data_IF_144770437980
#
_entry.id   IF_144770437980
#
_cell.length_a   1.000
_cell.length_b   1.000
_cell.length_c   1.000
_cell.angle_alpha   90.00
_cell.angle_beta   90.00
_cell.angle_gamma   90.00
#
_symmetry.space_group_name_H-M   'P 1'
#
loop_
_entity.id
_entity.type
_entity.pdbx_description
1 polymer ?
#
# COMPACT_ATOMS: atom_id res chain seq x y z
N UNK A 1 15.22 -24.84 -4.11
CA UNK A 1 15.42 -24.21 -3.00
C UNK A 1 16.01 -22.72 -3.82
N UNK A 2 15.11 -21.38 -4.24
CA UNK A 2 15.93 -20.64 -4.75
C UNK A 2 15.86 -19.38 -3.36
N UNK A 3 17.29 -19.41 -3.56
CA UNK A 3 17.32 -17.87 -3.00
C UNK A 3 17.42 -16.81 -3.35
N UNK A 4 15.92 -16.14 -2.95
CA UNK A 4 15.89 -14.49 -3.32
C UNK A 4 16.73 -13.96 -3.50
N UNK A 5 17.43 -13.38 -4.77
CA UNK A 5 18.54 -12.23 -4.57
C UNK A 5 17.80 -11.05 -4.66
N UNK A 6 17.14 -10.36 -3.10
CA UNK A 6 16.90 -9.45 -2.63
C UNK A 6 18.01 -8.37 -3.06
N UNK A 7 18.42 -7.58 -4.26
CA UNK A 7 19.11 -6.77 -5.05
C UNK A 7 19.10 -5.56 -4.12
N UNK A 8 20.10 -5.75 -3.10
CA UNK A 8 20.10 -4.26 -1.53
C UNK A 8 20.82 -3.64 -2.79
N UNK A 9 19.17 -2.32 -2.91
CA UNK A 9 19.04 -1.03 -3.46
C UNK A 9 19.93 -0.09 -2.37
N UNK A 10 21.14 0.13 -2.50
CA UNK A 10 21.75 1.20 -1.99
C UNK A 10 21.01 2.74 -1.82
N UNK A 11 20.47 2.75 -1.36
CA UNK A 11 19.24 3.56 -1.32
C UNK A 11 19.59 4.24 -0.21
N UNK A 12 20.06 5.49 0.43
CA UNK A 12 20.24 6.09 1.76
C UNK A 12 19.02 6.05 2.38
N UNK A 13 19.06 5.70 3.93
CA UNK A 13 17.94 5.80 4.81
C UNK A 13 17.42 6.96 4.59
N UNK A 14 15.77 7.11 4.48
CA UNK A 14 14.93 8.05 4.60
C UNK A 14 15.47 8.86 5.51
N UNK A 15 14.80 10.40 5.91
CA UNK A 15 14.81 10.86 6.63
C UNK A 15 13.93 10.54 8.24
N UNK A 16 13.48 10.19 7.52
CA UNK A 16 12.34 9.13 8.76
C UNK A 16 12.47 8.25 9.71
N UNK A 17 12.92 6.88 8.63
CA UNK A 17 13.70 6.10 9.08
C UNK A 17 15.38 6.80 10.49
N UNK A 18 15.46 7.08 9.64
CA UNK A 18 16.65 8.09 10.69
C UNK A 18 16.18 8.66 11.87
N UNK A 19 15.11 9.48 12.00
CA UNK A 19 14.11 10.07 13.07
C UNK A 19 13.76 8.87 13.68
N UNK A 20 13.02 7.63 13.32
CA UNK A 20 12.52 6.73 14.12
C UNK A 20 13.98 6.29 15.19
N UNK A 21 14.74 6.31 14.36
CA UNK A 21 16.41 4.96 14.96
C UNK A 21 16.71 6.47 15.99
N UNK A 22 16.47 7.26 15.91
CA UNK A 22 17.18 8.29 16.73
C UNK A 22 16.09 8.57 18.31
N UNK A 23 14.63 8.55 17.82
CA UNK A 23 14.01 7.99 18.65
C UNK A 23 14.01 6.84 20.04
N UNK A 24 13.91 5.92 19.28
CA UNK A 24 14.35 4.85 20.58
C UNK A 24 15.55 4.83 20.73
N UNK A 25 16.84 5.13 20.29
CA UNK A 25 18.13 5.01 20.61
C UNK A 25 17.52 6.00 22.21
N UNK A 26 17.29 7.66 21.61
CA UNK A 26 17.71 8.40 23.09
C UNK A 26 16.32 7.70 24.17
N UNK A 27 15.19 6.87 23.95
CA UNK A 27 14.60 6.51 24.71
C UNK A 27 15.23 5.51 25.72
N UNK A 28 16.18 4.78 24.67
CA UNK A 28 17.14 3.57 25.88
C UNK A 28 18.20 4.30 26.99
N UNK A 29 18.27 5.71 26.04
CA UNK A 29 19.28 6.76 27.14
C UNK A 29 20.44 6.12 27.57
N UNK A 30 21.23 4.49 27.01
CA UNK A 30 22.46 3.96 27.51
C UNK A 30 23.19 4.95 26.77
N UNK A 31 24.62 4.85 27.39
CA UNK A 31 25.62 5.47 26.62
C UNK A 31 26.15 5.38 25.58
N UNK A 32 26.35 3.93 25.02
CA UNK A 32 26.24 3.85 23.32
C UNK A 32 24.81 4.07 22.54
N UNK A 33 23.53 4.05 22.54
CA UNK A 33 22.46 4.18 21.89
C UNK A 33 22.64 6.15 21.92
N UNK A 34 23.23 6.36 23.17
CA UNK A 34 23.12 8.12 22.99
C UNK A 34 24.43 8.29 21.72
N UNK A 35 25.13 7.80 21.88
CA UNK A 35 25.99 8.09 20.46
C UNK A 35 25.60 7.86 19.34
N UNK A 36 24.73 6.75 19.21
CA UNK A 36 24.28 6.18 18.29
C UNK A 36 23.46 6.89 17.63
N UNK A 37 22.79 7.66 18.53
CA UNK A 37 21.59 9.10 18.61
C UNK A 37 22.36 10.24 17.62
N UNK A 38 23.59 10.91 18.53
CA UNK A 38 24.53 11.55 18.04
C UNK A 38 24.91 11.65 16.68
N UNK A 39 25.66 10.24 16.28
CA UNK A 39 26.00 10.19 15.04
C UNK A 39 25.32 10.21 14.10
N UNK A 40 23.70 9.54 14.31
CA UNK A 40 22.34 9.60 13.37
C UNK A 40 21.99 11.32 13.25
N UNK A 41 21.98 12.16 14.13
CA UNK A 41 21.37 13.25 14.33
C UNK A 41 22.79 14.34 13.34
N UNK A 42 23.79 13.87 13.57
CA UNK A 42 25.22 14.23 12.57
C UNK A 42 24.88 14.29 11.32
N UNK A 43 24.63 13.24 10.82
CA UNK A 43 24.58 12.46 9.75
C UNK A 43 26.28 12.42 9.50
N UNK A 44 26.98 11.57 10.05
CA UNK A 44 28.03 11.23 10.30
C UNK A 44 28.05 10.17 9.52
N UNK A 45 29.32 10.54 8.24
CA UNK A 45 29.82 9.22 7.80
C UNK A 45 30.97 8.52 8.17
N UNK A 46 31.33 6.88 7.83
CA UNK A 46 31.94 6.41 8.70
C UNK A 46 33.49 6.79 8.63
N UNK A 47 33.71 7.84 7.70
CA UNK A 47 35.24 8.17 7.84
C UNK A 47 35.38 9.10 9.02
N UNK A 48 33.69 10.19 9.40
CA UNK A 48 33.92 11.27 10.02
C UNK A 48 33.99 10.57 11.50
N UNK A 49 33.49 9.09 11.38
CA UNK A 49 32.75 8.78 12.88
C UNK A 49 34.56 8.09 13.16
N UNK A 50 35.00 7.30 12.34
CA UNK A 50 36.46 7.23 12.64
C UNK A 50 37.57 8.34 13.23
N UNK A 51 37.43 9.57 11.98
CA UNK A 51 38.14 10.64 12.49
C UNK A 51 38.18 11.10 14.18
N UNK A 52 36.91 11.39 14.18
CA UNK A 52 36.48 11.76 15.74
C UNK A 52 36.76 10.53 16.83
N UNK A 53 36.54 9.77 16.98
CA UNK A 53 36.32 8.35 17.80
C UNK A 53 38.08 7.66 18.23
N UNK A 54 38.70 7.81 16.86
CA UNK A 54 39.90 6.95 16.34
C UNK A 54 41.05 7.88 16.47
N UNK A 55 41.19 9.13 15.39
CA UNK A 55 41.77 10.02 15.06
C UNK A 55 41.98 11.23 16.32
N UNK A 56 41.04 11.52 16.61
CA UNK A 56 41.10 12.70 17.60
C UNK A 56 41.12 12.77 18.87
N UNK A 57 40.85 11.45 19.15
CA UNK A 57 41.14 10.55 20.58
C UNK A 57 42.61 10.32 20.84
N UNK A 58 43.19 10.56 22.50
CA UNK A 58 44.59 9.99 23.04
C UNK A 58 44.48 8.67 23.06
N UNK A 59 45.22 7.33 23.19
CA UNK A 59 45.29 6.54 23.29
C UNK A 59 44.56 6.00 24.70
N UNK A 60 44.89 6.79 25.55
CA UNK A 60 44.30 6.00 26.28
C UNK A 60 42.62 6.46 26.77
N UNK A 61 42.16 7.04 25.98
CA UNK A 61 40.94 7.54 26.57
C UNK A 61 39.66 7.00 25.11
N UNK A 62 40.45 5.91 23.47
CA UNK A 62 40.34 5.00 22.98
C UNK A 62 38.96 4.05 23.59
N UNK A 63 37.96 3.92 23.45
CA UNK A 63 36.78 3.29 23.36
C UNK A 63 36.72 2.46 22.70
N UNK A 64 36.81 1.61 21.69
CA UNK A 64 36.37 0.41 21.15
C UNK A 64 35.17 0.30 20.40
N UNK A 65 34.32 -0.21 21.91
CA UNK A 65 32.90 -0.17 21.95
C UNK A 65 31.88 0.85 21.78
N UNK A 66 33.06 2.08 21.94
CA UNK A 66 32.28 3.38 21.72
C UNK A 66 32.13 3.67 20.33
N UNK A 67 33.23 3.20 19.64
CA UNK A 67 33.57 3.41 18.56
C UNK A 67 32.78 2.19 17.21
N UNK A 68 32.30 0.87 17.48
CA UNK A 68 31.97 0.19 16.30
C UNK A 68 30.40 0.56 16.62
N UNK A 69 29.92 1.46 17.95
CA UNK A 69 28.09 1.64 17.90
C UNK A 69 28.15 2.80 17.03
N UNK A 70 29.30 3.43 16.95
CA UNK A 70 29.11 5.15 16.50
C UNK A 70 29.38 4.75 14.71
N UNK A 71 30.09 3.63 14.77
CA UNK A 71 30.52 3.40 12.82
C UNK A 71 28.91 2.53 12.63
N UNK A 72 28.64 1.30 13.41
CA UNK A 72 27.35 0.98 12.61
C UNK A 72 25.61 2.13 13.18
N UNK A 73 25.62 2.87 13.40
CA UNK A 73 25.07 4.27 13.02
C UNK A 73 25.62 4.78 11.91
N UNK A 74 26.44 5.15 11.33
CA UNK A 74 26.94 5.45 10.27
C UNK A 74 26.22 4.77 9.34
N UNK A 75 26.52 3.35 9.28
CA UNK A 75 26.35 2.08 8.48
C UNK A 75 24.91 2.21 8.63
N UNK A 76 23.82 1.83 9.13
CA UNK A 76 22.25 2.16 9.16
C UNK A 76 22.04 3.53 8.21
N UNK A 77 22.51 4.90 8.96
CA UNK A 77 22.20 5.78 7.90
C UNK A 77 22.75 5.55 6.47
N UNK A 78 24.21 5.35 6.11
CA UNK A 78 24.35 4.54 4.61
C UNK A 78 23.03 3.22 4.05
N UNK A 79 22.07 3.14 5.00
CA UNK A 79 21.43 2.07 4.51
C UNK A 79 22.26 0.43 4.56
N UNK A 80 23.14 -0.15 4.84
CA UNK A 80 24.46 -1.09 5.33
C UNK A 80 23.59 -2.00 6.24
N UNK A 81 23.00 -1.42 6.90
CA UNK A 81 22.63 -2.46 7.82
C UNK A 81 21.04 -2.29 8.59
N UNK A 82 20.51 -3.23 8.98
CA UNK A 82 19.03 -2.78 9.42
C UNK A 82 18.87 -2.25 10.65
N UNK A 83 17.59 -1.61 11.39
CA UNK A 83 17.77 -1.25 12.60
C UNK A 83 17.43 -2.63 13.37
N UNK A 84 17.59 -3.99 13.44
CA UNK A 84 17.69 -5.05 14.03
C UNK A 84 18.91 -4.99 14.36
N UNK A 85 19.86 -4.56 14.03
CA UNK A 85 20.77 -4.70 13.70
C UNK A 85 21.98 -3.70 14.29
N UNK A 86 21.16 -2.16 14.94
CA UNK A 86 21.59 -1.30 15.16
C UNK A 86 21.05 -1.25 16.77
N UNK A 87 19.87 -1.52 16.64
CA UNK A 87 19.00 -2.26 17.86
C UNK A 87 18.83 -3.92 18.40
N UNK A 88 19.61 -4.33 18.95
CA UNK A 88 19.30 -5.77 18.73
C UNK A 88 18.06 -6.42 19.33
N UNK A 89 17.44 -5.79 20.37
CA UNK A 89 16.51 -5.55 21.09
C UNK A 89 14.87 -4.85 20.72
N UNK A 90 15.70 -4.58 19.48
CA UNK A 90 14.28 -3.82 18.86
C UNK A 90 12.92 -4.83 18.34
N UNK A 91 13.42 -6.16 18.18
CA UNK A 91 12.28 -6.84 18.03
C UNK A 91 11.43 -7.32 19.29
N UNK A 92 11.96 -7.30 20.16
CA UNK A 92 11.40 -6.99 21.93
C UNK A 92 10.51 -6.08 22.34
N UNK A 93 11.06 -4.97 21.19
CA UNK A 93 9.86 -3.57 21.64
C UNK A 93 8.49 -4.08 21.05
N UNK A 94 7.50 -3.37 21.63
CA UNK A 94 6.09 -3.64 21.71
C UNK A 94 5.87 -2.22 20.88
N UNK A 95 4.20 -2.04 19.95
CA UNK A 95 3.88 -0.79 19.73
C UNK A 95 4.02 0.08 20.89
N UNK A 96 3.53 -0.13 21.84
CA UNK A 96 3.63 0.92 23.34
C UNK A 96 4.94 1.43 23.37
N UNK A 97 5.82 0.81 23.24
CA UNK A 97 7.05 0.82 23.52
C UNK A 97 7.84 2.09 22.26
N UNK A 98 7.29 1.81 21.37
CA UNK A 98 7.37 2.59 19.66
C UNK A 98 6.59 3.83 20.04
N UNK A 99 5.60 4.01 20.54
CA UNK A 99 4.69 5.08 20.86
C UNK A 99 5.76 5.82 22.12
N UNK A 100 6.07 5.70 23.28
CA UNK A 100 6.73 6.16 24.48
C UNK A 100 8.07 6.88 23.88
N UNK A 101 8.28 6.06 23.29
CA UNK A 101 9.75 6.75 22.37
C UNK A 101 9.97 7.61 21.28
N UNK A 102 8.54 7.87 21.05
CA UNK A 102 8.37 8.38 19.71
C UNK A 102 8.89 8.65 18.93
N UNK A 103 9.04 6.93 18.50
CA UNK A 103 9.58 6.24 17.42
C UNK A 103 8.44 6.13 16.13
N UNK A 104 7.31 6.45 16.70
CA UNK A 104 5.53 5.90 15.93
C UNK A 104 6.00 7.11 15.67
N UNK A 105 6.33 7.69 14.80
CA UNK A 105 6.14 8.82 13.46
C UNK A 105 4.60 9.09 13.69
N UNK A 106 4.75 10.33 14.11
CA UNK A 106 4.01 11.14 13.89
C UNK A 106 3.72 11.17 12.41
N UNK A 107 2.73 10.24 11.97
CA UNK A 107 2.86 10.16 10.49
C UNK A 107 2.70 11.68 10.29
N UNK A 108 3.37 12.25 9.71
CA UNK A 108 2.94 13.93 9.04
C UNK A 108 1.98 13.73 8.14
N UNK A 109 1.02 14.03 9.02
CA UNK A 109 -0.16 14.22 7.56
C UNK A 109 -0.01 15.19 6.65
N UNK A 110 1.31 16.14 6.88
CA UNK A 110 1.57 16.78 5.73
C UNK A 110 2.16 16.22 4.53
N UNK A 111 2.64 14.76 4.75
CA UNK A 111 3.33 14.38 3.42
C UNK A 111 2.00 13.59 3.04
N UNK A 112 1.26 14.23 2.06
CA UNK A 112 0.57 14.10 0.71
C UNK A 112 -0.80 13.83 0.50
N UNK A 113 -1.23 13.96 2.22
CA UNK A 113 -2.71 14.51 2.42
C UNK A 113 -3.24 14.90 0.71
N UNK A 114 -3.79 14.77 -0.35
CA UNK A 114 -4.43 15.58 -1.60
C UNK A 114 -6.02 15.18 -1.10
N UNK A 115 -6.28 16.72 -0.67
CA UNK A 115 -7.71 17.25 -0.75
C UNK A 115 -8.42 16.59 -1.63
N UNK A 116 -9.47 15.67 -1.91
CA UNK A 116 -9.93 15.23 -3.19
C UNK A 116 -11.41 15.70 -3.02
N UNK A 117 -12.40 16.45 -3.88
CA UNK A 117 -13.43 16.25 -4.51
C UNK A 117 -13.73 14.95 -4.21
N UNK A 118 -14.86 15.13 -3.35
CA UNK A 118 -16.44 13.96 -3.19
C UNK A 118 -15.99 13.64 -3.77
N UNK A 119 -16.25 13.99 -5.80
CA UNK A 119 -16.46 13.52 -7.00
C UNK A 119 -15.15 12.73 -7.58
N UNK A 120 -13.90 13.28 -7.52
CA UNK A 120 -12.89 12.92 -7.55
C UNK A 120 -12.35 11.30 -6.87
N UNK A 121 -12.82 11.72 -5.31
CA UNK A 121 -13.05 10.27 -4.55
C UNK A 121 -13.67 9.43 -5.14
N UNK A 122 -14.77 9.14 -5.52
CA UNK A 122 -15.91 8.41 -5.93
C UNK A 122 -15.45 7.73 -6.99
N UNK A 123 -14.63 8.83 -7.96
CA UNK A 123 -13.99 8.18 -9.26
C UNK A 123 -12.46 7.48 -9.52
N UNK A 124 -11.91 7.73 -7.79
CA UNK A 124 -10.51 6.79 -7.56
C UNK A 124 -11.08 5.40 -7.23
N UNK A 125 -12.13 5.51 -6.38
CA UNK A 125 -13.19 3.99 -6.05
C UNK A 125 -12.92 3.31 -6.56
N UNK A 126 -13.81 3.80 -7.90
CA UNK A 126 -14.24 2.98 -8.94
C UNK A 126 -12.96 2.70 -10.03
N UNK A 127 -11.97 3.59 -9.64
CA UNK A 127 -10.32 3.26 -10.61
C UNK A 127 -10.30 2.15 -9.81
N UNK A 128 -10.53 1.77 -8.54
CA UNK A 128 -9.37 0.56 -7.49
C UNK A 128 -10.31 -0.73 -7.97
N UNK A 129 -11.93 -0.26 -7.82
CA UNK A 129 -12.36 -1.59 -7.77
C UNK A 129 -12.48 -2.25 -9.46
N UNK A 130 -12.20 -1.47 -10.47
CA UNK A 130 -11.45 -2.03 -11.59
C UNK A 130 -10.49 -2.80 -11.85
N UNK A 131 -9.67 -2.24 -11.00
CA UNK A 131 -8.32 -2.73 -11.29
C UNK A 131 -8.16 -4.27 -10.32
N UNK A 132 -8.74 -4.14 -8.94
CA UNK A 132 -8.98 -5.09 -8.19
C UNK A 132 -9.70 -6.36 -8.86
N UNK A 133 -10.80 -5.98 -10.00
CA UNK A 133 -11.47 -7.03 -10.62
C UNK A 133 -10.34 -7.78 -11.64
N UNK A 134 -9.99 -6.85 -12.44
CA UNK A 134 -8.79 -7.21 -13.29
C UNK A 134 -7.52 -7.73 -13.14
N UNK A 135 -7.15 -7.66 -11.79
CA UNK A 135 -6.00 -8.30 -11.13
C UNK A 135 -6.47 -9.83 -10.42
N UNK A 136 -7.80 -9.66 -10.26
CA UNK A 136 -8.25 -10.65 -9.38
C UNK A 136 -8.22 -10.67 -7.71
N UNK A 137 -7.70 -9.31 -7.63
CA UNK A 137 -7.47 -8.89 -6.09
C UNK A 137 -8.97 -8.65 -5.45
N UNK A 138 -9.85 -8.78 -6.16
CA UNK A 138 -11.13 -8.55 -5.54
C UNK A 138 -11.91 -10.27 -5.47
N UNK A 139 -11.87 -10.49 -4.00
CA UNK A 139 -12.58 -11.41 -4.12
C UNK A 139 -13.86 -11.22 -4.41
N UNK A 140 -13.82 -12.60 -5.30
CA UNK A 140 -15.36 -12.43 -6.29
C UNK A 140 -16.32 -12.89 -5.05
N UNK A 141 -17.00 -11.31 -5.15
CA UNK A 141 -18.50 -11.92 -4.03
C UNK A 141 -19.10 -12.87 -4.86
N UNK A 142 -19.10 -13.91 -4.31
CA UNK A 142 -19.79 -15.75 -4.69
C UNK A 142 -20.80 -15.53 -5.63
N UNK A 143 -20.37 -16.44 -6.44
CA UNK A 143 -21.03 -15.70 -7.94
C UNK A 143 -22.71 -16.17 -7.41
N UNK A 144 -23.46 -15.07 -7.59
CA UNK A 144 -24.83 -14.57 -7.21
C UNK A 144 -25.04 -13.26 -6.04
N UNK A 145 -23.91 -12.63 -5.45
CA UNK A 145 -23.77 -11.41 -4.27
C UNK A 145 -23.90 -10.53 -5.03
N UNK A 146 -24.12 -10.00 -6.07
CA UNK A 146 -24.09 -8.96 -7.09
C UNK A 146 -26.10 -9.13 -6.96
N UNK A 147 -26.58 -8.08 -5.67
CA UNK A 147 -27.38 -7.60 -5.75
C UNK A 147 -28.68 -6.35 -6.86
N UNK A 148 -29.05 -7.16 -7.83
CA UNK A 148 -29.77 -5.69 -9.02
C UNK A 148 -29.92 -4.90 -7.83
N UNK A 149 -29.68 -3.71 -8.24
CA UNK A 149 -29.98 -2.53 -8.01
C UNK A 149 -31.53 -2.01 -8.20
N UNK A 150 -32.24 -1.17 -7.54
CA UNK A 150 -33.95 -0.97 -7.93
C UNK A 150 -34.21 -0.06 -8.92
N UNK A 151 -34.66 -0.51 -10.31
CA UNK A 151 -34.72 -0.17 -11.18
C UNK A 151 -35.52 1.74 -10.59
N UNK A 152 -34.89 2.55 -11.68
CA UNK A 152 -35.18 3.94 -11.05
C UNK A 152 -36.51 4.22 -12.07
N UNK A 153 -37.31 5.40 -11.06
CA UNK A 153 -39.02 5.59 -11.49
C UNK A 153 -39.03 6.02 -12.94
N UNK A 154 -37.68 6.90 -13.60
CA UNK A 154 -37.74 7.61 -14.64
C UNK A 154 -36.92 6.46 -15.69
N UNK A 155 -36.97 4.96 -15.28
CA UNK A 155 -36.25 4.25 -16.37
C UNK A 155 -36.98 4.00 -17.89
N UNK A 156 -36.44 4.41 -18.55
CA UNK A 156 -36.68 4.35 -20.28
C UNK A 156 -37.23 2.29 -20.65
N UNK A 157 -38.49 2.38 -20.10
CA UNK A 157 -38.73 0.79 -20.31
C UNK A 157 -38.63 0.58 -21.76
N UNK A 158 -38.79 1.28 -22.82
CA UNK A 158 -38.28 0.74 -24.63
C UNK A 158 -36.86 0.02 -24.41
N UNK A 159 -35.64 0.69 -23.52
CA UNK A 159 -34.70 0.34 -23.63
C UNK A 159 -34.40 -0.70 -22.80
N UNK A 160 -35.33 -0.87 -21.58
CA UNK A 160 -35.17 -2.21 -20.58
C UNK A 160 -35.58 -3.47 -21.01
N UNK A 161 -34.39 -4.73 -21.39
CA UNK A 161 -34.81 -5.75 -21.72
C UNK A 161 -35.14 -6.60 -20.18
N UNK A 162 -35.97 -7.91 -19.95
CA UNK A 162 -36.40 -8.77 -19.12
C UNK A 162 -34.83 -10.03 -19.10
N UNK A 163 -34.63 -10.10 -18.01
CA UNK A 163 -33.29 -11.04 -18.31
C UNK A 163 -33.13 -12.13 -19.16
N UNK A 164 -34.66 -12.88 -19.39
CA UNK A 164 -34.69 -13.95 -20.70
C UNK A 164 -34.50 -13.21 -21.73
N UNK A 165 -35.11 -12.24 -22.27
CA UNK A 165 -34.88 -11.07 -23.29
C UNK A 165 -33.39 -11.19 -23.68
N UNK A 166 -32.71 -10.24 -22.62
CA UNK A 166 -31.30 -10.14 -22.71
C UNK A 166 -30.23 -11.52 -22.87
N UNK A 167 -30.59 -12.24 -22.41
CA UNK A 167 -30.20 -13.67 -22.75
C UNK A 167 -29.85 -13.63 -23.98
N UNK A 168 -31.29 -13.59 -24.23
CA UNK A 168 -31.46 -13.88 -26.14
C UNK A 168 -30.92 -13.37 -26.61
N UNK A 169 -30.63 -12.22 -26.64
CA UNK A 169 -30.25 -11.23 -27.55
C UNK A 169 -28.91 -10.82 -27.36
N UNK A 170 -27.95 -11.57 -26.45
CA UNK A 170 -26.60 -11.85 -26.32
C UNK A 170 -26.17 -12.54 -26.54
N UNK A 171 -27.45 -14.02 -26.92
CA UNK A 171 -26.92 -15.42 -27.55
C UNK A 171 -25.79 -16.25 -25.80
N UNK A 172 -26.55 -15.29 -24.62
CA UNK A 172 -25.94 -16.37 -23.84
C UNK A 172 -26.87 -16.92 -22.70
N UNK A 173 -26.19 -17.92 -21.95
CA UNK A 173 -26.78 -18.42 -20.26
C UNK A 173 -26.92 -17.52 -19.24
N UNK A 174 -28.25 -17.54 -18.28
CA UNK A 174 -28.34 -16.84 -17.49
C UNK A 174 -27.34 -16.43 -16.76
N UNK A 175 -26.43 -17.65 -16.21
CA UNK A 175 -25.27 -17.51 -15.34
C UNK A 175 -24.01 -16.42 -15.83
N UNK A 176 -24.19 -16.68 -17.40
CA UNK A 176 -23.34 -15.63 -18.04
C UNK A 176 -23.51 -14.57 -17.70
N UNK A 177 -24.71 -13.70 -18.11
CA UNK A 177 -25.34 -12.65 -18.25
C UNK A 177 -25.09 -11.82 -16.12
N UNK A 178 -25.72 -12.62 -15.20
CA UNK A 178 -25.00 -12.30 -13.80
C UNK A 178 -23.95 -12.58 -13.44
N UNK A 179 -22.84 -12.94 -14.30
CA UNK A 179 -21.50 -12.61 -14.26
C UNK A 179 -20.97 -11.37 -14.96
N UNK A 180 -21.23 -11.20 -16.04
CA UNK A 180 -21.03 -9.51 -16.08
C UNK A 180 -21.70 -8.71 -15.75
N UNK A 181 -22.92 -8.32 -14.81
CA UNK A 181 -23.18 -7.94 -13.76
C UNK A 181 -22.43 -7.72 -12.20
N UNK A 182 -22.09 -8.93 -11.96
CA UNK A 182 -21.20 -9.27 -10.85
C UNK A 182 -19.67 -8.80 -10.90
N UNK A 183 -19.46 -8.62 -12.18
CA UNK A 183 -18.23 -7.73 -12.60
C UNK A 183 -18.24 -6.61 -13.08
N UNK A 184 -19.64 -5.82 -12.65
CA UNK A 184 -19.70 -4.26 -13.04
C UNK A 184 -19.69 -3.98 -14.66
N UNK A 185 -19.65 -5.11 -15.61
CA UNK A 185 -19.80 -5.17 -16.69
C UNK A 185 -20.69 -4.53 -17.22
N UNK A 186 -22.19 -4.87 -16.49
CA UNK A 186 -23.36 -4.06 -16.83
C UNK A 186 -24.30 -3.83 -15.99
N UNK A 187 -25.17 -3.21 -15.69
CA UNK A 187 -26.35 -3.17 -14.83
C UNK A 187 -27.54 -3.64 -14.75
N UNK A 188 -27.88 -4.77 -13.45
CA UNK A 188 -28.94 -5.33 -13.32
C UNK A 188 -29.82 -4.75 -12.09
N UNK A 189 -31.18 -4.13 -12.91
CA UNK A 189 -32.32 -3.58 -11.92
C UNK A 189 -33.41 -4.50 -11.77
N UNK A 190 -34.19 -4.46 -10.35
CA UNK A 190 -35.05 -5.58 -10.22
C UNK A 190 -36.21 -4.39 -10.18
N UNK A 191 -37.01 -5.05 -10.62
CA UNK A 191 -38.69 -4.56 -10.58
C UNK A 191 -39.39 -5.79 -10.13
N UNK A 192 -40.20 -5.29 -9.09
CA UNK A 192 -40.87 -6.53 -8.39
C UNK A 192 -40.11 -8.26 -8.29
N UNK A 193 -40.88 -8.85 -9.36
CA UNK A 193 -40.15 -10.82 -9.77
C UNK A 193 -38.59 -10.72 -10.74
N UNK A 194 -38.83 -9.37 -11.40
CA UNK A 194 -38.25 -9.49 -12.54
C UNK A 194 -37.27 -8.88 -12.37
N UNK A 195 -35.80 -9.34 -13.17
CA UNK A 195 -34.54 -8.47 -13.42
C UNK A 195 -34.41 -8.07 -14.65
N UNK A 196 -33.99 -6.88 -14.69
CA UNK A 196 -34.01 -5.65 -16.05
C UNK A 196 -32.49 -5.51 -16.65
N UNK A 197 -32.44 -5.44 -17.99
CA UNK A 197 -30.92 -4.92 -18.35
C UNK A 197 -31.27 -4.19 -19.45
N UNK A 198 -30.44 -2.62 -19.41
CA UNK A 198 -30.44 -2.14 -20.46
C UNK A 198 -29.64 -2.02 -21.70
N UNK A 199 -30.83 -2.33 -23.27
CA UNK A 199 -30.54 -2.38 -24.30
C UNK A 199 -28.81 -2.00 -25.06
N UNK A 200 -29.41 -0.33 -24.72
CA UNK A 200 -27.61 0.74 -24.71
C UNK A 200 -26.77 0.37 -24.25
N UNK A 201 -26.80 0.19 -22.93
CA UNK A 201 -26.01 -0.64 -22.15
C UNK A 201 -25.40 -1.81 -22.68
N UNK A 202 -25.83 -3.09 -22.92
CA UNK A 202 -25.43 -4.26 -23.53
C UNK A 202 -24.63 -3.80 -24.93
N UNK A 203 -25.37 -2.86 -25.92
CA UNK A 203 -24.68 -3.14 -27.01
C UNK A 203 -23.25 -2.05 -26.90
N UNK A 204 -23.21 -1.47 -26.18
CA UNK A 204 -22.31 -0.77 -25.73
C UNK A 204 -20.61 -1.54 -25.13
N UNK A 205 -21.18 -1.93 -24.11
CA UNK A 205 -20.06 -2.73 -23.05
C UNK A 205 -19.92 -4.10 -23.44
N UNK A 206 -20.66 -5.11 -24.17
CA UNK A 206 -20.53 -6.01 -24.25
C UNK A 206 -20.54 -6.70 -25.54
N UNK A 207 -21.12 -5.72 -26.61
CA UNK A 207 -21.46 -6.49 -27.90
C UNK A 207 -19.67 -5.92 -28.92
N UNK A 208 -19.56 -4.59 -28.15
CA UNK A 208 -18.12 -3.61 -28.87
C UNK A 208 -17.02 -4.65 -28.49
N UNK A 209 -16.86 -4.93 -27.06
CA UNK A 209 -15.31 -5.78 -26.69
C UNK A 209 -16.03 -7.25 -27.31
N UNK A 210 -17.33 -8.07 -27.66
CA UNK A 210 -16.72 -9.31 -28.64
C UNK A 210 -16.45 -8.50 -30.01
N UNK A 211 -16.86 -7.85 -30.38
CA UNK A 211 -16.27 -7.49 -31.86
C UNK A 211 -14.58 -6.67 -31.87
N UNK A 212 -14.50 -6.52 -30.75
CA UNK A 212 -13.01 -5.60 -30.82
C UNK A 212 -11.81 -7.43 -30.32
N UNK A 213 -12.86 -8.55 -30.06
CA UNK A 213 -11.60 -9.33 -29.71
C UNK A 213 -11.76 -10.51 -30.75
N UNK A 214 -12.81 -10.63 -31.79
CA UNK A 214 -12.76 -11.08 -32.76
C UNK A 214 -11.77 -10.50 -33.63
N UNK A 215 -10.74 -10.99 -34.57
CA UNK A 215 -9.84 -10.63 -35.34
C UNK A 215 -10.41 -10.23 -36.86
#
# INVERSE_FOLDING_TARGET
MRKGNLKRIDTMRTKQEIKQAVAILCHKSDRLSLVQAEVLRGNMTEQQVFQKYVMEMAEDTRDETVFFAARDAARFAAGHIGLEELVPDVQSMTTTDFAAAGALGVVDEESDTILLSRKDFDRLLARIERLEQWTGLHRKASPGSAVPGTLPTNADMSDMMKQNEACRYLSCGKNTIKGYASRGLIHSYRQGKFTYYSRKELDKKIKRQREEVQP
#
